data_IF_071208989330
#
_entry.id   IF_071208989330
#
_cell.length_a   1.000
_cell.length_b   1.000
_cell.length_c   1.000
_cell.angle_alpha   90.00
_cell.angle_beta   90.00
_cell.angle_gamma   90.00
#
_symmetry.space_group_name_H-M   'P 1'
#
loop_
_entity.id
_entity.type
_entity.pdbx_description
1 polymer ?
#
# COMPACT_ATOMS: atom_id res chain seq x y z
N UNK A 1 0.82 -14.79 -2.40
CA UNK A 1 -0.43 -14.93 -0.75
C UNK A 1 -1.65 -14.44 -1.81
N UNK A 2 -3.26 -15.30 -1.24
CA UNK A 2 -4.24 -15.15 -1.73
C UNK A 2 -4.78 -15.06 -0.63
N UNK A 3 -4.75 -15.53 0.60
CA UNK A 3 -5.92 -15.23 1.87
C UNK A 3 -4.86 -15.05 3.00
N UNK A 4 -4.80 -14.00 3.63
CA UNK A 4 -3.64 -13.81 4.66
C UNK A 4 -4.18 -12.84 5.33
N UNK A 5 -3.57 -12.63 7.14
CA UNK A 5 -3.34 -11.20 7.63
C UNK A 5 -2.42 -10.67 7.32
N UNK A 6 -1.10 -10.01 7.17
CA UNK A 6 -0.27 -9.16 7.18
C UNK A 6 -0.36 -8.16 8.40
N UNK A 7 0.66 -8.10 9.08
CA UNK A 7 0.59 -7.34 10.54
C UNK A 7 2.16 -6.67 10.66
N UNK A 8 2.53 -5.36 10.34
CA UNK A 8 3.96 -4.69 10.37
C UNK A 8 3.77 -3.71 11.26
N UNK A 9 4.82 -3.59 11.99
CA UNK A 9 5.58 -2.53 13.08
C UNK A 9 6.29 -1.50 12.63
N UNK A 10 6.25 -0.54 12.39
CA UNK A 10 7.03 0.43 12.00
C UNK A 10 6.82 1.65 12.53
N UNK A 11 7.99 2.63 12.37
CA UNK A 11 7.61 4.04 12.49
C UNK A 11 8.94 4.72 11.26
N UNK A 12 8.71 6.02 11.21
CA UNK A 12 9.67 6.86 10.51
C UNK A 12 10.44 7.41 11.58
N UNK A 13 11.96 7.51 10.77
CA UNK A 13 13.40 8.12 11.93
C UNK A 13 14.09 9.00 11.17
N UNK A 14 14.89 9.03 12.14
CA UNK A 14 15.77 10.45 11.21
C UNK A 14 15.21 11.52 10.46
N UNK A 15 16.22 12.00 9.31
CA UNK A 15 15.21 13.44 8.56
C UNK A 15 15.72 12.91 6.72
N UNK A 16 14.84 13.45 6.06
CA UNK A 16 14.44 13.12 4.97
C UNK A 16 15.93 13.32 4.19
N UNK A 17 15.99 12.30 3.28
CA UNK A 17 16.81 11.80 2.73
C UNK A 17 17.32 12.39 1.72
N UNK A 18 18.20 13.11 1.22
CA UNK A 18 19.09 14.44 0.09
C UNK A 18 18.25 13.65 -0.97
N UNK A 19 17.76 14.47 -1.91
CA UNK A 19 17.03 14.16 -3.15
C UNK A 19 15.71 13.73 -2.87
N UNK A 20 15.31 13.70 -2.29
CA UNK A 20 13.80 12.66 -1.43
C UNK A 20 12.76 14.26 -2.09
N UNK A 21 11.72 13.47 -3.38
CA UNK A 21 10.50 14.34 -3.35
C UNK A 21 9.85 15.33 -2.63
N UNK A 22 9.63 16.65 -2.77
CA UNK A 22 8.63 17.34 -1.80
C UNK A 22 7.46 16.91 -1.19
N UNK A 23 7.00 15.57 -2.21
CA UNK A 23 5.41 15.30 -1.81
C UNK A 23 5.41 14.24 -0.48
N UNK A 24 7.34 13.66 -0.56
CA UNK A 24 7.28 12.54 0.29
C UNK A 24 7.52 12.64 1.80
N UNK A 25 7.11 13.74 2.33
CA UNK A 25 7.62 13.82 3.60
C UNK A 25 7.01 12.38 4.49
N UNK A 26 7.96 12.15 5.09
CA UNK A 26 7.75 10.34 6.12
C UNK A 26 6.94 9.52 5.26
N UNK A 27 7.00 9.33 3.73
CA UNK A 27 6.10 8.68 3.14
C UNK A 27 7.07 7.37 2.95
N UNK A 28 6.18 5.89 2.76
CA UNK A 28 6.52 4.79 2.31
C UNK A 28 5.23 3.80 2.40
N UNK A 29 5.63 2.64 2.01
CA UNK A 29 4.51 1.41 2.08
C UNK A 29 4.70 0.08 1.83
N UNK A 30 3.45 -0.66 2.52
CA UNK A 30 3.50 -1.95 2.13
C UNK A 30 2.50 -2.26 0.79
N UNK A 31 3.69 -2.75 -0.13
CA UNK A 31 3.08 -3.00 -1.26
C UNK A 31 2.34 -4.74 -1.42
N UNK A 32 1.55 -4.55 -1.71
CA UNK A 32 0.99 -6.07 -1.78
C UNK A 32 0.17 -6.23 -3.00
N UNK A 33 0.11 -7.43 -3.24
CA UNK A 33 -0.05 -8.01 -4.36
C UNK A 33 0.55 -7.66 -5.81
N UNK A 34 1.73 -7.67 -5.49
CA UNK A 34 2.45 -7.14 -6.39
C UNK A 34 2.62 -8.64 -7.69
N UNK A 35 3.21 -7.17 -8.90
CA UNK A 35 3.42 -8.15 -10.06
C UNK A 35 4.87 -8.79 -9.62
N UNK A 36 5.92 -10.03 -10.39
CA UNK A 36 6.97 -10.68 -9.90
C UNK A 36 7.89 -9.86 -9.94
N UNK A 37 8.73 -9.82 -8.91
CA UNK A 37 10.15 -8.87 -8.94
C UNK A 37 10.95 -8.61 -10.64
N UNK A 38 10.95 -9.94 -10.18
CA UNK A 38 11.90 -10.43 -11.92
C UNK A 38 11.15 -9.91 -13.36
N UNK A 39 9.93 -9.68 -13.32
CA UNK A 39 9.52 -8.34 -14.64
C UNK A 39 8.80 -7.13 -14.20
N UNK A 40 9.41 -6.40 -13.34
CA UNK A 40 9.94 -4.89 -13.02
C UNK A 40 11.24 -4.33 -13.53
N UNK A 41 10.93 -3.40 -14.60
CA UNK A 41 11.74 -2.91 -15.64
C UNK A 41 13.28 -2.15 -14.62
N UNK A 42 13.58 -1.76 -15.14
CA UNK A 42 14.77 -0.16 -14.65
C UNK A 42 15.00 0.55 -14.05
N UNK A 43 13.57 1.40 -15.02
CA UNK A 43 13.22 2.40 -14.84
C UNK A 43 11.84 2.50 -14.79
N UNK A 44 11.20 1.54 -14.39
CA UNK A 44 10.33 0.98 -13.64
C UNK A 44 9.65 2.23 -12.47
N UNK A 45 9.11 2.78 -12.05
CA UNK A 45 8.94 3.76 -10.83
C UNK A 45 8.70 2.61 -9.64
N UNK A 46 7.62 2.45 -9.93
CA UNK A 46 6.79 1.32 -9.03
C UNK A 46 6.13 0.20 -9.53
N UNK A 47 6.38 -0.92 -8.68
CA UNK A 47 5.61 -2.17 -8.92
C UNK A 47 3.78 -2.02 -9.50
N UNK A 48 3.52 -2.76 -10.54
CA UNK A 48 2.45 -3.06 -10.16
C UNK A 48 1.94 -3.81 -9.09
N UNK A 49 0.74 -2.86 -8.27
CA UNK A 49 0.45 -3.47 -6.97
C UNK A 49 -0.37 -2.83 -6.02
N UNK A 50 -0.85 -2.97 -4.97
CA UNK A 50 -1.97 -2.44 -4.15
C UNK A 50 -0.78 -1.67 -3.45
N UNK A 51 -1.27 -0.89 -2.16
CA UNK A 51 -0.32 -0.35 -1.65
C UNK A 51 -0.88 -0.01 -0.26
N UNK A 52 -0.86 -0.53 0.86
CA UNK A 52 -1.03 0.30 2.33
C UNK A 52 0.16 1.45 2.45
N UNK A 53 -0.42 2.64 2.33
CA UNK A 53 0.67 3.46 2.14
C UNK A 53 0.56 4.21 3.71
N UNK A 54 2.12 4.48 3.98
CA UNK A 54 2.70 4.50 5.30
C UNK A 54 2.76 6.26 5.32
N UNK A 55 1.84 6.79 5.97
CA UNK A 55 2.33 8.49 5.97
C UNK A 55 2.66 8.74 7.60
N UNK A 56 3.96 9.85 7.87
CA UNK A 56 3.79 10.30 9.14
C UNK A 56 3.29 11.41 9.12
N UNK A 57 2.32 11.88 9.97
CA UNK A 57 2.13 13.23 10.75
C UNK A 57 3.31 14.54 10.30
N UNK A 58 3.24 16.08 9.44
CA UNK A 58 3.87 16.78 9.58
C UNK A 58 4.06 17.95 10.91
N UNK A 59 2.87 17.46 11.78
CA UNK A 59 2.65 18.45 12.80
C UNK A 59 1.49 19.92 12.60
N UNK A 60 1.23 19.51 10.93
CA UNK A 60 0.51 20.79 10.81
C UNK A 60 -0.94 20.38 10.18
N UNK A 61 -1.10 19.20 9.16
CA UNK A 61 -2.07 19.35 8.97
C UNK A 61 -2.48 17.47 9.22
N UNK A 62 -3.84 16.77 8.78
CA UNK A 62 -3.97 15.87 8.62
C UNK A 62 -3.28 15.07 7.31
N UNK A 63 -3.13 13.72 7.80
CA UNK A 63 -2.26 12.90 6.76
C UNK A 63 -2.27 11.41 7.21
N UNK A 64 -3.25 10.85 6.59
CA UNK A 64 -3.94 9.27 7.30
C UNK A 64 -2.82 8.70 6.60
N UNK A 65 -2.54 7.42 7.19
CA UNK A 65 -2.27 6.34 7.14
C UNK A 65 -2.80 5.60 6.49
N UNK A 66 -2.53 4.58 5.79
CA UNK A 66 -3.33 3.42 5.22
C UNK A 66 -4.83 3.87 3.62
N UNK A 67 -4.02 4.35 3.07
CA UNK A 67 -4.40 4.94 1.78
C UNK A 67 -4.31 3.64 1.04
N UNK A 68 -4.93 3.62 0.38
CA UNK A 68 -5.09 2.64 -0.85
C UNK A 68 -4.23 3.12 -1.80
N UNK A 69 -3.32 2.82 -2.58
CA UNK A 69 -2.26 3.69 -3.55
C UNK A 69 -2.54 2.06 -4.75
N UNK A 70 -3.29 2.55 -5.84
CA UNK A 70 -3.67 1.20 -6.99
C UNK A 70 -2.47 1.57 -8.26
N UNK A 71 -1.39 0.81 -8.18
CA UNK A 71 -0.15 1.34 -9.50
C UNK A 71 -1.00 0.26 -10.42
N UNK A 72 -1.67 0.58 -11.72
CA UNK A 72 -1.93 -0.29 -12.26
C UNK A 72 -2.61 -1.43 -12.17
N UNK A 73 -3.72 -1.13 -11.18
CA UNK A 73 -4.93 -2.22 -10.85
C UNK A 73 -5.77 -0.80 -10.23
N UNK A 74 -7.07 -1.37 -10.46
CA UNK A 74 -8.49 -0.45 -9.53
C UNK A 74 -8.96 -1.87 -8.90
N UNK A 75 -9.28 -0.78 -8.05
CA UNK A 75 -10.28 -1.93 -7.03
C UNK A 75 -11.69 -1.04 -6.78
N UNK A 76 -12.58 -1.68 -6.00
CA UNK A 76 -13.94 -1.13 -5.45
C UNK A 76 -14.01 -0.64 -4.15
N UNK A 77 -14.59 0.35 -4.10
CA UNK A 77 -14.60 0.96 -2.65
C UNK A 77 -16.26 0.93 -2.91
N UNK A 78 -16.97 0.76 -1.65
CA UNK A 78 -18.16 1.05 -1.62
C UNK A 78 -19.12 0.66 -2.61
N UNK A 79 -18.80 -0.72 -3.75
CA UNK A 79 -19.27 -0.55 -4.76
C UNK A 79 -19.05 -0.01 -6.34
N UNK A 80 -18.02 1.01 -6.12
CA UNK A 80 -17.25 2.49 -7.00
C UNK A 80 -16.52 2.00 -6.98
N UNK A 81 -15.84 2.17 -8.33
CA UNK A 81 -14.51 1.90 -9.40
C UNK A 81 -13.84 3.24 -8.56
N UNK A 82 -12.26 3.30 -7.94
CA UNK A 82 -11.62 3.79 -7.23
C UNK A 82 -11.05 4.83 -8.62
N UNK A 83 -11.12 6.23 -8.56
CA UNK A 83 -10.29 7.23 -9.76
C UNK A 83 -9.38 7.80 -9.43
N UNK A 84 -8.72 8.23 -7.81
CA UNK A 84 -7.55 8.46 -7.69
C UNK A 84 -6.55 7.54 -7.52
N UNK A 85 -5.50 7.65 -8.13
CA UNK A 85 -4.10 6.69 -7.57
C UNK A 85 -4.30 5.68 -5.88
N UNK A 86 -4.17 7.09 -5.04
CA UNK A 86 -4.10 6.73 -3.58
C UNK A 86 -5.40 7.25 -3.49
N UNK A 87 -6.17 6.19 -2.32
CA UNK A 87 -7.64 6.72 -2.26
C UNK A 87 -7.39 6.31 -0.54
N UNK A 88 -7.72 7.64 0.50
CA UNK A 88 -7.63 7.96 1.49
C UNK A 88 -8.68 6.69 2.57
N UNK A 89 -8.50 6.43 3.46
CA UNK A 89 -9.18 5.52 4.37
C UNK A 89 -10.46 6.53 5.04
N UNK A 90 -11.15 5.56 5.06
CA UNK A 90 -12.70 6.51 5.67
C UNK A 90 -12.64 6.77 7.45
N UNK A 91 -11.55 6.13 7.99
CA UNK A 91 -11.41 6.34 9.15
C UNK A 91 -9.92 7.47 9.26
N UNK A 92 -9.89 8.15 9.35
CA UNK A 92 -8.68 9.13 9.10
C UNK A 92 -7.58 8.99 10.69
N UNK A 93 -6.56 8.25 10.86
CA UNK A 93 -5.50 8.44 11.81
C UNK A 93 -4.08 8.79 11.32
N UNK A 94 -3.86 9.83 11.72
CA UNK A 94 -2.17 10.72 11.71
C UNK A 94 -1.47 10.51 13.09
N UNK A 95 -0.61 9.86 12.67
CA UNK A 95 0.55 9.38 13.70
C UNK A 95 1.78 10.69 13.77
N UNK A 96 2.19 10.98 14.36
CA UNK A 96 3.34 12.09 14.47
C UNK A 96 4.29 11.97 15.39
N UNK A 97 5.66 12.55 15.01
CA UNK A 97 7.13 11.70 15.99
C UNK A 97 7.10 10.28 15.35
N UNK A 98 8.34 10.06 16.15
CA UNK A 98 9.08 8.22 15.78
C UNK A 98 8.35 7.51 16.85
N UNK A 99 7.17 7.70 16.48
CA UNK A 99 6.20 6.27 17.66
C UNK A 99 6.40 5.06 16.45
N UNK A 100 5.95 3.77 17.27
CA UNK A 100 5.93 2.71 17.07
C UNK A 100 4.01 3.01 16.04
N UNK A 101 3.74 2.65 14.80
CA UNK A 101 2.57 2.18 14.28
C UNK A 101 2.24 0.69 13.85
N UNK A 102 1.41 0.58 14.02
CA UNK A 102 0.77 -1.03 13.84
C UNK A 102 0.17 -1.03 12.34
N UNK A 103 -0.05 -1.43 11.23
CA UNK A 103 -0.64 -1.69 10.22
C UNK A 103 -0.90 -2.71 10.00
N UNK A 104 -1.98 -3.28 9.37
CA UNK A 104 -2.58 -4.70 9.09
C UNK A 104 -3.28 -4.58 8.38
N UNK A 105 -2.97 -5.73 6.87
CA UNK A 105 -3.87 -6.22 5.78
C UNK A 105 -4.00 -7.47 6.22
N UNK A 106 -5.60 -7.05 6.02
CA UNK A 106 -6.15 -8.59 5.96
C UNK A 106 -7.09 -8.98 4.68
N UNK A 107 -6.78 -9.77 3.63
CA UNK A 107 -7.00 -10.38 2.30
C UNK A 107 -7.81 -11.83 2.86
N UNK A 108 -9.32 -11.37 2.57
CA UNK A 108 -10.31 -12.56 2.62
C UNK A 108 -11.33 -12.39 1.32
N UNK A 109 -11.22 -13.81 0.76
CA UNK A 109 -12.39 -14.29 -0.09
C UNK A 109 -12.27 -12.85 -0.87
N UNK A 110 -11.19 -12.45 -1.53
CA UNK A 110 -11.18 -11.32 -2.37
C UNK A 110 -11.28 -9.78 -1.91
N UNK A 111 -11.55 -9.99 -0.49
CA UNK A 111 -12.15 -8.23 0.50
C UNK A 111 -10.47 -8.12 0.90
N UNK A 112 -10.39 -7.04 0.74
CA UNK A 112 -9.38 -6.14 1.20
C UNK A 112 -9.81 -5.66 2.18
N UNK A 113 -9.18 -5.52 3.75
CA UNK A 113 -9.47 -4.56 4.84
C UNK A 113 -7.99 -4.12 5.37
N UNK A 114 -8.12 -2.95 5.61
CA UNK A 114 -6.88 -2.22 5.99
C UNK A 114 -7.15 -1.72 7.67
N UNK A 115 -6.35 -1.93 8.61
CA UNK A 115 -6.57 -1.81 9.70
C UNK A 115 -5.14 -0.59 10.09
N UNK A 116 -5.25 0.24 11.28
CA UNK A 116 -4.20 1.01 12.02
C UNK A 116 -4.46 0.84 13.10
N UNK A 117 -3.23 0.03 13.80
CA UNK A 117 -3.86 0.37 15.59
C UNK A 117 -4.79 -0.48 15.91
N UNK A 118 -4.66 -1.42 15.09
CA UNK A 118 -6.28 -2.27 15.47
C UNK A 118 -7.41 -1.57 14.87
N UNK A 119 -7.82 -1.14 14.87
CA UNK A 119 -9.09 -0.36 13.72
C UNK A 119 -9.08 -0.20 12.49
N UNK A 120 -10.41 -0.63 12.17
CA UNK A 120 -10.47 -0.91 10.76
C UNK A 120 -10.31 0.53 10.57
N UNK A 121 -9.83 0.57 9.00
CA UNK A 121 -9.88 2.11 8.69
C UNK A 121 -10.28 2.11 7.34
N UNK A 122 -10.51 1.29 6.57
CA UNK A 122 -11.27 0.78 5.50
C UNK A 122 -11.15 -0.32 4.60
N UNK A 123 -12.23 -0.81 3.70
CA UNK A 123 -12.55 -2.25 3.19
C UNK A 123 -12.60 -1.76 1.57
N UNK A 124 -12.01 -2.71 0.47
CA UNK A 124 -12.16 -2.54 -0.65
C UNK A 124 -12.15 -4.27 -1.20
N UNK A 125 -12.73 -4.06 -2.53
CA UNK A 125 -12.68 -5.50 -3.13
C UNK A 125 -12.45 -5.31 -4.64
N UNK A 126 -12.55 -6.50 -5.23
CA UNK A 126 -12.74 -7.01 -6.82
C UNK A 126 -10.90 -6.09 -7.51
N UNK A 127 -10.03 -6.29 -6.65
CA UNK A 127 -9.02 -5.87 -7.37
C UNK A 127 -8.67 -6.07 -9.14
N UNK A 128 -8.79 -5.50 -9.56
CA UNK A 128 -8.61 -5.56 -11.20
C UNK A 128 -7.29 -4.78 -11.58
N UNK A 129 -6.66 -5.65 -12.48
CA UNK A 129 -5.26 -5.03 -13.61
C UNK A 129 -6.03 -4.03 -14.66
N UNK A 130 -5.34 -2.46 -14.76
CA UNK A 130 -5.66 -1.40 -15.40
C UNK A 130 -5.46 -1.85 -16.97
N UNK A 131 -6.08 -2.41 -17.56
CA UNK A 131 -5.61 -2.77 -19.22
C UNK A 131 -5.35 -1.19 -20.01
N UNK A 132 -5.71 0.29 -19.63
CA UNK A 132 -5.22 1.20 -20.03
C UNK A 132 -3.54 1.49 -19.81
N UNK A 133 -2.87 0.70 -18.87
CA UNK A 133 -2.24 0.96 -18.23
C UNK A 133 -0.81 0.15 -19.09
N UNK A 134 -0.12 0.52 -19.86
CA UNK A 134 0.83 0.06 -20.83
C UNK A 134 1.60 -1.37 -19.99
N UNK A 135 2.73 -0.96 -18.74
CA UNK A 135 3.12 -1.85 -18.14
C UNK A 135 2.22 -3.15 -17.88
N UNK A 136 1.04 -2.98 -17.60
CA UNK A 136 -0.40 -4.10 -17.33
C UNK A 136 -0.22 -5.20 -18.43
N UNK A 137 -0.77 -4.31 -20.09
CA UNK A 137 -0.90 -4.62 -21.14
C UNK A 137 0.09 -6.17 -21.37
N UNK A 138 1.09 -6.13 -20.77
CA UNK A 138 2.64 -7.24 -21.19
C UNK A 138 2.33 -7.73 -20.14
N UNK A 139 1.52 -7.85 -18.94
CA UNK A 139 1.60 -8.56 -17.61
C UNK A 139 0.56 -9.61 -17.88
N UNK A 140 -0.41 -9.43 -18.17
CA UNK A 140 -1.28 -10.32 -18.33
C UNK A 140 -1.89 -10.66 -19.65
N UNK A 141 -2.60 -11.74 -20.31
CA UNK A 141 -3.36 -12.02 -21.46
C UNK A 141 -4.62 -12.63 -21.21
N UNK A 142 -5.25 -12.12 -20.49
CA UNK A 142 -6.93 -12.09 -20.26
C UNK A 142 -7.18 -11.68 -18.96
N UNK A 143 -7.82 -12.79 -18.14
CA UNK A 143 -8.36 -12.43 -17.03
C UNK A 143 -7.58 -11.35 -16.10
N UNK A 144 -8.65 -10.40 -15.55
CA UNK A 144 -8.04 -9.28 -15.13
C UNK A 144 -7.85 -8.97 -13.68
N UNK A 145 -7.93 -10.29 -13.02
CA UNK A 145 -9.14 -10.11 -11.85
C UNK A 145 -7.29 -10.40 -10.42
N UNK A 146 -6.99 -9.65 -9.89
CA UNK A 146 -5.82 -9.59 -8.91
C UNK A 146 -6.07 -10.62 -7.65
N UNK A 147 -5.74 -12.15 -8.14
CA UNK A 147 -6.04 -12.91 -6.66
C UNK A 147 -4.73 -13.15 -5.94
N UNK A 148 -4.12 -12.54 -6.25
CA UNK A 148 -1.92 -13.29 -5.51
C UNK A 148 -1.29 -12.17 -5.98
N UNK A 149 -0.14 -11.86 -4.92
CA UNK A 149 0.76 -11.42 -5.82
C UNK A 149 1.99 -11.68 -4.60
N UNK A 150 3.04 -11.02 -5.21
CA UNK A 150 3.76 -11.35 -4.08
C UNK A 150 3.83 -9.80 -3.04
N UNK A 151 4.74 -9.39 -1.77
CA UNK A 151 5.08 -8.25 -0.93
C UNK A 151 5.81 -7.79 -1.14
N UNK A 152 6.05 -6.38 -0.96
CA UNK A 152 7.36 -5.54 -0.74
C UNK A 152 7.31 -4.28 0.57
N UNK A 153 7.99 -4.17 0.96
CA UNK A 153 8.25 -2.65 1.98
C UNK A 153 9.19 -2.07 1.75
N UNK A 154 8.37 -0.62 1.37
CA UNK A 154 9.18 0.55 0.34
C UNK A 154 9.02 1.69 1.97
N UNK A 155 10.32 2.45 1.00
CA UNK A 155 10.83 3.32 2.19
C UNK A 155 10.64 4.36 0.99
N UNK A 156 10.00 5.26 0.86
CA UNK A 156 10.39 6.39 0.01
C UNK A 156 11.65 7.66 0.24
N UNK A 157 11.20 8.09 1.21
CA UNK A 157 12.09 9.59 1.78
C UNK A 157 12.92 9.29 3.07
N UNK A 158 12.45 8.87 3.66
CA UNK A 158 12.82 9.15 5.03
C UNK A 158 13.38 7.40 5.74
N UNK A 159 14.39 7.24 6.61
CA UNK A 159 14.72 5.97 7.23
C UNK A 159 13.82 5.62 7.98
N UNK A 160 13.31 4.65 7.92
CA UNK A 160 12.40 3.29 8.69
C UNK A 160 12.73 2.27 9.80
N UNK A 161 12.42 1.97 10.31
CA UNK A 161 12.66 1.14 11.30
C UNK A 161 11.43 0.17 11.11
N UNK A 162 11.62 -1.26 10.89
CA UNK A 162 10.38 -2.22 11.12
C UNK A 162 10.96 -3.71 12.08
N UNK A 163 10.55 -3.49 13.10
CA UNK A 163 10.82 -4.61 14.01
C UNK A 163 9.83 -5.89 14.21
N UNK A 164 9.18 -5.86 13.82
CA UNK A 164 7.94 -6.90 13.79
C UNK A 164 6.91 -7.04 12.19
N UNK A 165 7.45 -8.28 11.40
CA UNK A 165 6.34 -8.50 9.95
C UNK A 165 6.28 -9.48 10.44
N UNK A 166 4.83 -9.99 10.34
CA UNK A 166 4.10 -11.26 10.84
C UNK A 166 3.09 -11.82 9.61
N UNK A 167 3.07 -12.77 9.34
CA UNK A 167 1.78 -13.29 8.19
C UNK A 167 1.06 -14.31 8.52
N UNK A 168 0.28 -14.29 8.81
CA UNK A 168 -0.99 -15.85 9.13
C UNK A 168 -1.96 -16.03 7.78
N UNK A 169 -1.40 -17.14 7.49
CA UNK A 169 -2.38 -17.75 5.73
C UNK A 169 -3.59 -18.60 6.70
N UNK A 170 -4.74 -18.74 5.61
CA UNK A 170 -5.73 -18.89 6.06
C UNK A 170 -5.77 -20.50 5.03
#
# INVERSE_FOLDING_TARGET
>A
FTNYRLKVEYRFVGNTAPGAPSWGYRDGGIQYHCQPPATVSLDQPFPICLEYNLLGGNGKDERPTGEICASGIYVEIEGKRNTSYCTPPLVKRTFSGDQWVTADIEVRDGKVTHFVSGEQIMQFENPRYDSTNAIVKNLIAGDNLVRSGYISIQSNSHPMDFRKIEILEY
#
